data_IF_668180073519
#
_entry.id   IF_668180073519
#
_cell.length_a   1.000
_cell.length_b   1.000
_cell.length_c   1.000
_cell.angle_alpha   90.00
_cell.angle_beta   90.00
_cell.angle_gamma   90.00
#
_symmetry.space_group_name_H-M   'P 1'
#
loop_
_entity.id
_entity.type
_entity.pdbx_description
1 polymer ?
#
# COMPACT_ATOMS: atom_id res chain seq x y z
N UNK A 1 24.00 14.48 23.24
CA UNK A 1 22.46 14.24 21.99
C UNK A 1 22.03 15.83 21.88
N UNK A 2 22.36 16.35 20.67
CA UNK A 2 21.77 17.64 20.56
C UNK A 2 19.95 17.12 20.07
N UNK A 3 19.32 18.38 20.20
CA UNK A 3 17.87 18.71 19.81
C UNK A 3 17.99 18.18 18.06
N UNK A 4 19.13 18.38 17.43
CA UNK A 4 18.81 17.88 15.94
C UNK A 4 19.06 16.41 15.73
N UNK A 5 20.48 15.78 16.92
CA UNK A 5 20.24 14.04 16.77
C UNK A 5 18.78 13.51 17.02
N UNK A 6 18.68 14.01 17.77
CA UNK A 6 17.08 13.73 18.31
C UNK A 6 16.38 13.64 17.29
N UNK A 7 15.79 14.66 16.59
CA UNK A 7 14.72 15.35 15.08
C UNK A 7 15.33 14.21 13.72
N UNK A 8 16.84 14.04 13.83
CA UNK A 8 16.96 13.00 12.79
C UNK A 8 16.25 11.99 12.90
N UNK A 9 16.90 11.24 13.98
CA UNK A 9 16.70 9.77 14.34
C UNK A 9 15.13 9.54 14.98
N UNK A 10 14.17 10.25 15.19
CA UNK A 10 12.93 10.59 15.01
C UNK A 10 12.41 10.59 13.40
N UNK A 11 12.72 11.00 12.30
CA UNK A 11 12.68 11.08 11.13
C UNK A 11 13.09 9.60 9.88
N UNK A 12 14.18 9.28 10.99
CA UNK A 12 14.71 8.04 10.29
C UNK A 12 13.05 6.77 10.63
N UNK A 13 12.97 6.74 12.01
CA UNK A 13 12.10 5.63 12.51
C UNK A 13 10.75 5.68 11.54
N UNK A 14 10.21 7.37 11.44
CA UNK A 14 8.86 7.23 10.76
C UNK A 14 9.26 6.86 9.48
N UNK A 15 10.68 7.49 8.71
CA UNK A 15 10.44 6.49 7.11
C UNK A 15 10.72 5.02 7.62
N UNK A 16 11.05 4.36 8.74
CA UNK A 16 10.99 2.80 8.22
C UNK A 16 9.65 2.58 8.49
N UNK A 17 9.10 3.18 9.22
CA UNK A 17 7.64 2.71 9.87
C UNK A 17 6.88 2.84 8.45
N UNK A 18 6.84 3.83 7.46
CA UNK A 18 6.01 4.07 6.53
C UNK A 18 6.05 3.32 5.49
N UNK A 19 7.93 2.90 5.59
CA UNK A 19 8.29 2.04 4.47
C UNK A 19 7.53 -0.11 4.60
N UNK A 20 7.78 -0.15 5.98
CA UNK A 20 7.19 -1.47 6.41
C UNK A 20 5.99 -1.31 6.10
N UNK A 21 4.78 -0.36 6.17
CA UNK A 21 3.77 0.15 6.02
C UNK A 21 2.69 -0.02 4.60
N UNK A 22 3.61 0.32 3.93
CA UNK A 22 3.80 -0.19 2.45
C UNK A 22 4.11 -1.41 2.22
N UNK A 23 4.59 -2.34 2.66
CA UNK A 23 5.24 -3.58 2.27
C UNK A 23 4.07 -4.45 2.91
N UNK A 24 3.60 -4.04 3.44
CA UNK A 24 2.48 -4.68 4.43
C UNK A 24 1.28 -4.86 3.61
N UNK A 25 0.97 -3.58 3.34
CA UNK A 25 -0.11 -3.08 1.91
C UNK A 25 0.09 -3.87 0.65
N UNK A 26 0.88 -4.11 0.00
CA UNK A 26 2.08 -4.73 -1.06
C UNK A 26 1.03 -6.01 -1.00
N UNK A 27 1.82 -6.98 0.06
CA UNK A 27 1.32 -8.50 -0.10
C UNK A 27 0.55 -8.46 0.33
N UNK A 28 -0.56 -7.36 1.21
CA UNK A 28 -1.85 -7.60 1.10
C UNK A 28 -3.13 -7.84 -0.25
N UNK A 29 -2.36 -6.68 -0.86
CA UNK A 29 -3.06 -6.52 -1.90
C UNK A 29 -2.82 -7.45 -3.04
N UNK A 30 -1.78 -7.97 -2.71
CA UNK A 30 -1.57 -9.39 -3.67
C UNK A 30 -2.34 -10.65 -3.16
N UNK A 31 -1.68 -10.58 -1.96
CA UNK A 31 -2.87 -11.80 -1.51
C UNK A 31 -4.46 -11.54 -1.98
N UNK A 32 -5.24 -10.44 -1.86
CA UNK A 32 -6.42 -10.32 -1.64
C UNK A 32 -6.79 -10.11 -3.14
N UNK A 33 -5.78 -10.02 -4.45
CA UNK A 33 -5.79 -9.94 -5.58
C UNK A 33 -5.91 -11.49 -6.10
N UNK A 34 -5.10 -12.50 -5.71
CA UNK A 34 -4.66 -14.27 -5.95
C UNK A 34 -6.34 -14.38 -5.65
N UNK A 35 -7.12 -14.34 -4.31
CA UNK A 35 -8.36 -14.31 -3.78
C UNK A 35 -9.52 -13.97 -4.36
N UNK A 36 -9.37 -13.12 -4.75
CA UNK A 36 -10.60 -12.64 -6.02
C UNK A 36 -10.26 -13.16 -7.54
N UNK A 37 -9.15 -13.49 -8.14
CA UNK A 37 -9.36 -13.93 -8.70
C UNK A 37 -9.64 -15.32 -9.23
N UNK A 38 -8.74 -16.30 -7.85
CA UNK A 38 -9.62 -17.83 -7.66
C UNK A 38 -10.94 -17.86 -7.66
N UNK A 39 -11.60 -16.64 -7.05
CA UNK A 39 -13.03 -16.72 -6.74
C UNK A 39 -13.76 -16.45 -7.91
N UNK A 40 -13.23 -15.83 -9.28
CA UNK A 40 -14.01 -15.57 -10.34
C UNK A 40 -13.88 -16.54 -11.75
N UNK A 41 -13.05 -17.53 -10.51
CA UNK A 41 -12.32 -18.58 -12.04
C UNK A 41 -13.64 -19.60 -11.32
N UNK A 42 -14.11 -19.47 -9.95
CA UNK A 42 -14.73 -20.57 -9.62
C UNK A 42 -14.05 -21.78 -8.79
N UNK A 43 -12.72 -21.22 -8.69
CA UNK A 43 -11.57 -22.36 -8.10
C UNK A 43 -11.27 -21.94 -6.50
N UNK A 44 -11.60 -20.72 -5.84
CA UNK A 44 -11.59 -20.51 -4.52
C UNK A 44 -12.97 -19.69 -4.05
N UNK A 45 -12.88 -19.50 -2.57
CA UNK A 45 -13.52 -19.20 -1.39
C UNK A 45 -13.84 -17.42 -2.08
N UNK A 46 -15.00 -17.31 -1.98
CA UNK A 46 -15.70 -15.75 -2.22
C UNK A 46 -14.66 -15.04 -1.00
N UNK A 47 -14.44 -14.02 -1.49
CA UNK A 47 -13.84 -12.91 -0.56
C UNK A 47 -15.29 -12.56 0.39
N UNK A 48 -14.81 -12.18 1.38
CA UNK A 48 -15.73 -11.36 2.19
C UNK A 48 -15.57 -10.18 1.55
N UNK A 49 -16.85 -8.93 2.87
CA UNK A 49 -17.36 -8.12 2.56
C UNK A 49 -15.74 -6.56 2.70
N UNK A 50 -16.07 -7.25 3.84
CA UNK A 50 -14.38 -6.77 4.58
C UNK A 50 -13.30 -6.70 4.10
N UNK A 51 -12.25 -7.95 2.80
CA UNK A 51 -11.57 -8.48 2.38
C UNK A 51 -11.68 -7.54 1.06
N UNK A 52 -12.91 -7.47 0.60
CA UNK A 52 -12.91 -6.64 -0.72
C UNK A 52 -13.19 -5.65 -0.69
N UNK A 53 -13.30 -4.47 0.75
CA UNK A 53 -12.97 -3.16 0.96
C UNK A 53 -11.86 -2.70 1.06
N UNK A 54 -10.98 -3.57 1.61
CA UNK A 54 -9.57 -3.41 1.87
C UNK A 54 -8.82 -3.42 1.13
N UNK A 55 -9.22 -4.55 -0.16
CA UNK A 55 -8.51 -4.18 -1.53
C UNK A 55 -8.94 -2.84 -2.23
N UNK A 56 -9.75 -2.83 -2.43
CA UNK A 56 -10.09 -1.81 -3.56
C UNK A 56 -9.50 -0.34 -2.46
N UNK A 57 -9.27 -0.45 -1.41
CA UNK A 57 -8.99 0.84 -0.84
C UNK A 57 -7.12 0.80 -1.23
N UNK A 58 -6.48 -0.09 -1.12
CA UNK A 58 -4.99 -0.58 -1.84
C UNK A 58 -4.85 -0.25 -2.68
N UNK A 59 -5.70 -0.60 -3.89
CA UNK A 59 -6.06 -0.19 -5.09
C UNK A 59 -6.04 0.71 -5.68
N UNK A 60 -7.16 1.39 -4.97
CA UNK A 60 -7.16 3.14 -4.98
C UNK A 60 -5.71 4.13 -4.85
N UNK A 61 -5.39 3.82 -3.88
CA UNK A 61 -4.01 3.85 -3.20
C UNK A 61 -2.95 3.90 -4.07
N UNK A 62 -2.62 2.59 -4.25
CA UNK A 62 -1.50 2.50 -5.86
C UNK A 62 -1.57 3.29 -6.96
N UNK A 63 -3.16 3.68 -7.48
CA UNK A 63 -3.64 4.55 -8.33
C UNK A 63 -3.31 5.68 -8.22
N UNK A 64 -3.23 6.24 -6.79
CA UNK A 64 -3.23 8.16 -6.52
C UNK A 64 -1.75 8.11 -6.80
N UNK A 65 -0.77 7.22 -6.14
CA UNK A 65 0.36 6.80 -6.20
C UNK A 65 1.14 7.20 -7.70
N UNK A 66 0.59 6.37 -8.19
CA UNK A 66 0.89 6.01 -10.02
C UNK A 66 0.31 7.72 -10.68
N UNK A 67 -0.83 7.91 -10.43
CA UNK A 67 -1.03 9.54 -10.70
C UNK A 67 -0.12 10.67 -10.46
N UNK A 68 0.14 10.62 -9.12
CA UNK A 68 1.35 11.61 -8.58
C UNK A 68 2.74 11.11 -8.62
N UNK A 69 3.31 10.17 -9.79
CA UNK A 69 4.06 10.03 -10.50
C UNK A 69 4.44 10.60 -11.84
N UNK A 70 3.00 10.68 -12.45
CA UNK A 70 2.88 11.37 -13.77
C UNK A 70 2.26 12.84 -13.50
N UNK A 71 3.46 14.23 -13.61
CA UNK A 71 3.51 15.22 -13.76
C UNK A 71 4.70 15.69 -14.03
N UNK A 72 5.54 15.26 -15.19
CA UNK A 72 6.87 15.79 -15.69
C UNK A 72 6.38 17.62 -15.56
N UNK A 73 7.35 18.46 -15.03
CA UNK A 73 7.35 20.21 -15.63
C UNK A 73 7.13 20.27 -16.90
N UNK A 74 6.06 20.75 -17.31
CA UNK A 74 5.82 21.01 -18.74
C UNK A 74 6.61 22.14 -19.34
N UNK A 75 7.58 21.95 -20.22
CA UNK A 75 8.68 23.36 -20.46
C UNK A 75 7.36 24.24 -21.00
#
# INVERSE_FOLDING_TARGET
>A
MTDKEVSLERLRLATLQEIEAVKQRLARYEALTDKIIKYQAGEGPSPSVEEFLMWREDVELALAIKKLKIAPPTP
#
